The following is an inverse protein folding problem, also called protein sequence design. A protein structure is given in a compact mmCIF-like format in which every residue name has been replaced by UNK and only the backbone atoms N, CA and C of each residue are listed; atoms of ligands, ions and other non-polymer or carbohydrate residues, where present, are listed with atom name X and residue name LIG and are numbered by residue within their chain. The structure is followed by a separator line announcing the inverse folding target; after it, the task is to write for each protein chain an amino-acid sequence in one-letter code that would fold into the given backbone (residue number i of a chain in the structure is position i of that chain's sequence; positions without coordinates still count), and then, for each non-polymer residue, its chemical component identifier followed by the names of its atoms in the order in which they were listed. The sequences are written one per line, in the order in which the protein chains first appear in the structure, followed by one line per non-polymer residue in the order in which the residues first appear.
data_IF_371332143513
#
_entry.id   IF_371332143513
#
_cell.length_a   1.000
_cell.length_b   1.000
_cell.length_c   1.000
_cell.angle_alpha   90.00
_cell.angle_beta   90.00
_cell.angle_gamma   90.00
#
_symmetry.space_group_name_H-M   'P 1'
#
loop_
_entity.id
_entity.type
_entity.pdbx_description
1 polymer ?
#
# COMPACT_ATOMS: atom_id res chain seq x y z
N UNK A 1 40.16 4.32 25.83
CA UNK A 1 41.10 5.84 25.92
C UNK A 1 39.92 6.60 25.25
N UNK A 2 38.97 6.99 25.79
CA UNK A 2 37.89 8.60 25.65
C UNK A 2 38.89 9.72 25.10
N UNK A 3 38.52 10.61 24.60
CA UNK A 3 39.13 12.01 24.31
C UNK A 3 40.14 11.66 22.92
N UNK A 4 39.38 12.23 21.64
CA UNK A 4 39.86 13.02 20.73
C UNK A 4 38.64 13.27 19.66
N UNK A 5 37.94 13.89 19.33
CA UNK A 5 36.26 14.45 18.25
C UNK A 5 35.44 15.05 19.00
N UNK A 6 35.32 15.88 19.87
CA UNK A 6 34.72 17.19 20.21
C UNK A 6 35.85 18.61 19.93
N UNK A 7 35.36 18.85 18.39
CA UNK A 7 35.48 20.13 17.74
C UNK A 7 35.47 19.95 16.49
N UNK A 8 34.16 20.79 15.85
CA UNK A 8 34.06 21.28 14.73
C UNK A 8 32.82 20.52 14.41
N UNK A 9 32.39 21.92 14.89
CA UNK A 9 30.54 21.93 14.57
C UNK A 9 30.48 23.08 15.26
N UNK A 10 31.05 24.40 14.29
CA UNK A 10 29.62 25.25 14.76
C UNK A 10 28.90 26.44 13.61
N UNK A 11 27.84 26.60 13.52
CA UNK A 11 27.03 27.08 12.86
C UNK A 11 25.13 26.67 12.91
N UNK A 12 24.77 26.86 14.03
CA UNK A 12 23.01 27.01 14.38
C UNK A 12 22.29 26.53 13.91
N UNK A 13 21.41 25.33 13.97
CA UNK A 13 20.38 25.16 14.06
C UNK A 13 20.45 23.75 15.51
N UNK A 14 19.54 23.59 15.88
CA UNK A 14 18.70 22.86 17.43
C UNK A 14 19.36 21.20 16.87
N UNK A 15 19.94 20.09 16.73
CA UNK A 15 19.92 18.54 16.90
C UNK A 15 19.43 18.05 17.95
N UNK A 16 18.61 17.53 17.66
CA UNK A 16 18.08 16.68 18.51
C UNK A 16 18.60 15.76 19.23
N UNK A 17 20.27 15.50 19.25
CA UNK A 17 20.83 15.06 20.20
C UNK A 17 21.56 15.66 21.61
N UNK A 18 20.85 16.56 21.69
CA UNK A 18 20.70 17.42 22.91
C UNK A 18 19.55 17.92 24.02
N UNK A 19 18.61 16.93 23.57
CA UNK A 19 17.15 16.10 24.73
C UNK A 19 17.28 15.16 25.24
N UNK A 20 17.36 15.20 26.56
CA UNK A 20 17.54 14.61 27.71
C UNK A 20 17.19 13.11 27.53
N UNK A 21 17.76 11.80 28.05
CA UNK A 21 17.37 10.47 28.44
C UNK A 21 16.04 10.25 29.17
N UNK A 22 15.70 11.61 29.49
CA UNK A 22 14.43 11.56 30.43
C UNK A 22 12.96 11.64 29.65
N UNK A 23 13.64 11.86 28.04
CA UNK A 23 12.43 12.33 27.39
C UNK A 23 11.85 11.19 26.50
N UNK A 24 11.64 9.93 26.81
CA UNK A 24 10.72 8.89 26.92
C UNK A 24 9.45 9.57 27.21
N UNK A 25 8.92 9.62 25.55
CA UNK A 25 7.25 10.33 25.91
C UNK A 25 6.05 9.06 25.84
N UNK A 26 6.26 8.30 27.33
CA UNK A 26 5.57 7.94 28.24
C UNK A 26 4.37 9.16 28.34
N UNK A 27 3.13 9.03 27.24
CA UNK A 27 2.37 10.27 27.38
C UNK A 27 1.03 9.97 28.29
N UNK A 28 1.47 9.44 29.47
CA UNK A 28 0.42 9.53 30.39
C UNK A 28 1.15 10.91 32.02
N UNK A 29 -0.06 11.61 32.11
CA UNK A 29 -0.06 12.31 33.13
C UNK A 29 0.48 11.10 34.88
N UNK A 30 1.72 10.61 35.21
CA UNK A 30 1.40 9.99 36.14
C UNK A 30 1.00 10.75 37.69
N UNK A 31 -0.07 10.33 38.25
CA UNK A 31 0.01 10.53 39.62
C UNK A 31 0.46 10.28 40.67
N UNK A 32 0.81 11.02 42.00
CA UNK A 32 1.67 10.34 42.91
C UNK A 32 1.21 8.80 43.34
N UNK A 33 0.33 7.83 42.38
CA UNK A 33 0.10 6.04 42.80
C UNK A 33 0.74 5.39 41.26
N UNK A 34 1.14 6.31 40.42
CA UNK A 34 1.48 5.53 39.16
C UNK A 34 0.24 4.75 38.25
N UNK A 35 -1.04 5.10 38.13
CA UNK A 35 -2.10 4.98 37.73
C UNK A 35 -1.83 5.58 36.55
N UNK A 36 -2.13 5.43 35.49
CA UNK A 36 -2.48 5.87 33.97
C UNK A 36 -3.70 6.01 34.05
N UNK A 37 -4.21 6.98 34.76
CA UNK A 37 -5.69 7.64 34.27
C UNK A 37 -5.83 8.31 33.46
N UNK A 38 -5.10 8.77 32.52
CA UNK A 38 -5.60 9.53 31.35
C UNK A 38 -6.08 8.56 29.69
N UNK A 39 -5.69 7.31 30.45
CA UNK A 39 -6.50 6.16 29.38
C UNK A 39 -7.71 5.53 29.97
N UNK A 40 -7.72 5.56 30.53
CA UNK A 40 -9.21 5.30 31.60
C UNK A 40 -9.95 6.06 31.40
N UNK A 41 -9.96 7.71 31.59
CA UNK A 41 -11.25 8.54 31.29
C UNK A 41 -11.87 8.96 30.22
N UNK A 42 -11.25 7.87 29.10
CA UNK A 42 -11.87 8.32 27.23
C UNK A 42 -13.17 7.57 27.39
N UNK A 43 -14.22 8.32 26.69
CA UNK A 43 -15.40 8.32 25.93
C UNK A 43 -14.99 6.89 25.21
N UNK A 44 -16.09 6.11 25.72
CA UNK A 44 -15.91 4.08 25.36
C UNK A 44 -16.97 4.44 24.21
N UNK A 45 -17.37 3.84 23.04
CA UNK A 45 -18.27 3.31 22.70
C UNK A 45 -19.52 2.98 23.40
N UNK A 46 -20.75 3.07 23.78
CA UNK A 46 -21.09 1.58 24.57
C UNK A 46 -22.13 1.03 23.73
N UNK A 47 -20.99 -0.21 22.99
CA UNK A 47 -21.71 -1.08 22.23
C UNK A 47 -22.81 -1.97 22.97
N UNK A 48 -23.49 -2.47 21.72
CA UNK A 48 -24.50 -3.02 22.50
C UNK A 48 -24.56 -4.46 21.52
N UNK A 49 -24.90 -5.72 22.75
CA UNK A 49 -24.45 -7.15 21.46
C UNK A 49 -25.85 -7.73 22.01
N UNK A 50 -26.93 -7.80 21.48
CA UNK A 50 -28.24 -8.80 20.85
C UNK A 50 -27.69 -10.03 19.52
N UNK A 51 -28.73 -10.64 19.78
CA UNK A 51 -28.60 -12.09 18.76
C UNK A 51 -29.42 -11.72 17.53
N UNK A 52 -28.54 -11.63 16.68
CA UNK A 52 -28.70 -11.61 15.34
C UNK A 52 -30.32 -12.51 14.73
N UNK A 53 -31.30 -11.93 14.51
CA UNK A 53 -32.41 -12.69 13.87
C UNK A 53 -33.11 -11.79 12.88
N UNK A 54 -34.12 -12.42 12.09
CA UNK A 54 -34.86 -11.91 11.00
C UNK A 54 -34.05 -10.91 9.82
N UNK A 55 -34.43 -9.69 9.63
CA UNK A 55 -33.51 -8.70 8.95
C UNK A 55 -32.27 -8.80 9.26
N UNK A 56 -31.74 -8.17 10.07
CA UNK A 56 -30.75 -7.72 10.86
C UNK A 56 -29.45 -8.71 10.71
N UNK A 57 -30.05 -10.03 10.58
CA UNK A 57 -29.02 -11.05 10.16
C UNK A 57 -28.99 -11.34 8.83
N UNK A 58 -29.98 -10.78 8.15
CA UNK A 58 -29.95 -10.80 6.39
C UNK A 58 -29.08 -9.68 5.81
N UNK A 59 -28.81 -8.52 6.58
CA UNK A 59 -28.31 -7.60 6.40
C UNK A 59 -27.36 -7.09 6.74
N UNK A 60 -26.49 -8.04 8.09
CA UNK A 60 -25.27 -8.80 8.08
C UNK A 60 -24.19 -9.25 7.16
N UNK A 61 -23.37 -8.76 6.00
CA UNK A 61 -22.78 -9.56 5.46
C UNK A 61 -21.73 -10.47 5.84
N UNK A 62 -21.52 -10.24 7.27
CA UNK A 62 -20.48 -11.41 8.24
C UNK A 62 -21.48 -13.12 8.23
N UNK A 63 -22.47 -12.41 8.26
CA UNK A 63 -23.25 -13.95 9.08
C UNK A 63 -24.45 -14.29 7.81
N UNK A 64 -24.74 -13.55 6.86
CA UNK A 64 -25.75 -13.76 5.73
C UNK A 64 -25.24 -14.49 4.65
N UNK A 65 -26.43 -15.91 5.06
CA UNK A 65 -25.53 -16.94 3.70
C UNK A 65 -26.60 -16.82 2.71
N UNK A 66 -27.28 -15.79 2.38
CA UNK A 66 -28.63 -16.02 1.50
C UNK A 66 -29.60 -17.38 1.29
N UNK A 67 -29.47 -17.60 0.54
CA UNK A 67 -30.31 -18.83 0.15
C UNK A 67 -29.82 -20.18 1.03
N UNK A 68 -28.73 -19.96 1.45
CA UNK A 68 -27.71 -21.32 2.15
C UNK A 68 -28.53 -21.15 3.51
N UNK A 69 -28.88 -20.79 4.19
CA UNK A 69 -29.30 -20.71 5.68
C UNK A 69 -30.62 -21.76 5.16
N UNK A 70 -29.76 -22.98 6.25
CA UNK A 70 -30.88 -24.59 6.04
C UNK A 70 -32.23 -24.06 6.96
N UNK A 71 -33.19 -24.89 6.70
CA UNK A 71 -34.23 -24.99 7.18
C UNK A 71 -34.54 -24.91 9.26
N UNK A 72 -33.36 -25.80 9.48
CA UNK A 72 -33.04 -25.25 11.06
C UNK A 72 -32.78 -23.91 11.38
N UNK A 73 -31.75 -23.09 10.84
CA UNK A 73 -31.22 -21.95 10.84
C UNK A 73 -32.15 -20.84 10.71
N UNK A 74 -33.62 -21.08 8.89
CA UNK A 74 -34.60 -20.16 9.34
C UNK A 74 -35.37 -20.27 10.38
N UNK A 75 -35.74 -21.48 10.90
CA UNK A 75 -36.48 -21.55 12.19
C UNK A 75 -35.96 -20.65 13.53
N UNK A 76 -34.89 -20.85 13.31
CA UNK A 76 -34.24 -20.48 14.72
C UNK A 76 -33.91 -19.31 14.91
N UNK A 77 -33.57 -18.69 13.70
CA UNK A 77 -33.39 -17.11 13.86
C UNK A 77 -34.47 -16.48 12.83
N UNK A 78 -35.93 -16.82 13.39
CA UNK A 78 -36.58 -16.05 12.63
C UNK A 78 -37.03 -15.51 10.57
N UNK A 79 -36.43 -16.11 9.97
CA UNK A 79 -35.81 -16.04 8.56
C UNK A 79 -36.97 -16.84 7.68
N UNK A 80 -37.65 -17.76 8.17
CA UNK A 80 -39.09 -18.47 7.71
C UNK A 80 -40.26 -17.44 6.93
N UNK A 81 -40.11 -17.66 5.95
CA UNK A 81 -40.83 -16.96 4.78
C UNK A 81 -40.21 -15.74 4.54
N UNK A 82 -39.15 -15.00 4.88
CA UNK A 82 -38.08 -13.66 4.06
C UNK A 82 -37.79 -14.26 3.28
N UNK A 83 -36.89 -15.93 2.94
CA UNK A 83 -36.75 -16.80 1.83
C UNK A 83 -37.19 -17.38 1.52
N UNK A 84 -37.07 -17.59 -0.36
CA UNK A 84 -37.55 -18.91 -1.23
C UNK A 84 -37.65 -20.02 -0.17
N UNK A 85 -38.45 -20.90 -0.73
CA UNK A 85 -38.86 -22.42 0.04
C UNK A 85 -37.54 -23.34 -0.15
N UNK A 86 -36.30 -22.61 -1.05
CA UNK A 86 -35.49 -23.69 -1.60
C UNK A 86 -34.00 -23.20 -0.90
N UNK A 87 -33.45 -24.10 -0.19
CA UNK A 87 -31.65 -24.06 0.43
C UNK A 87 -31.02 -24.60 -0.78
N UNK A 88 -30.00 -23.96 -1.42
CA UNK A 88 -29.04 -24.09 -2.42
C UNK A 88 -27.55 -23.75 -1.27
N UNK A 89 -27.07 -25.09 -2.41
CA UNK A 89 -25.24 -25.26 -1.11
C UNK A 89 -24.63 -23.68 -1.79
N UNK A 90 -23.47 -23.35 -0.93
CA UNK A 90 -22.22 -22.89 -1.19
C UNK A 90 -21.97 -22.50 -2.88
N UNK A 91 -21.55 -23.22 -2.98
CA UNK A 91 -21.19 -24.01 -4.70
C UNK A 91 -22.00 -23.72 -5.79
N UNK A 92 -23.25 -24.03 -5.48
CA UNK A 92 -24.22 -22.99 -6.41
C UNK A 92 -24.46 -21.95 -6.52
N UNK A 93 -24.69 -21.39 -5.27
CA UNK A 93 -24.42 -19.68 -5.06
C UNK A 93 -23.06 -19.18 -6.07
N UNK A 94 -22.36 -19.72 -6.16
CA UNK A 94 -20.87 -19.46 -6.55
C UNK A 94 -21.10 -19.52 -8.14
N UNK A 95 -21.36 -20.76 -8.16
CA UNK A 95 -21.47 -21.12 -9.95
C UNK A 95 -22.92 -19.74 -10.57
N UNK A 96 -23.77 -19.75 -9.93
CA UNK A 96 -24.95 -18.75 -10.12
C UNK A 96 -24.10 -17.27 -9.97
N UNK A 97 -23.56 -16.79 -9.44
CA UNK A 97 -22.88 -15.59 -9.47
C UNK A 97 -21.70 -15.46 -10.44
N UNK A 98 -20.64 -16.60 -10.69
CA UNK A 98 -19.84 -16.43 -11.91
C UNK A 98 -20.62 -16.50 -12.93
N UNK A 99 -21.58 -16.96 -13.26
CA UNK A 99 -22.50 -17.41 -14.42
C UNK A 99 -23.01 -15.95 -14.77
N UNK A 100 -23.39 -14.81 -13.70
CA UNK A 100 -24.20 -13.66 -13.80
C UNK A 100 -22.82 -12.46 -13.85
N UNK A 101 -21.61 -12.68 -13.82
CA UNK A 101 -20.30 -11.96 -13.64
C UNK A 101 -19.71 -11.68 -15.06
N UNK A 102 -19.80 -13.27 -15.40
CA UNK A 102 -19.46 -13.65 -17.07
C UNK A 102 -20.03 -12.75 -17.93
N UNK A 103 -21.62 -12.10 -17.90
CA UNK A 103 -22.55 -11.34 -18.85
C UNK A 103 -22.19 -10.27 -18.53
N UNK A 104 -21.44 -9.68 -17.45
CA UNK A 104 -20.89 -8.41 -17.83
C UNK A 104 -20.12 -8.03 -18.80
N UNK A 105 -20.47 -7.12 -19.50
CA UNK A 105 -19.55 -6.54 -21.04
C UNK A 105 -18.51 -5.84 -20.33
N UNK A 106 -18.47 -4.65 -19.28
CA UNK A 106 -17.55 -4.20 -18.84
C UNK A 106 -16.88 -4.54 -17.52
N UNK A 107 -15.55 -4.47 -17.61
CA UNK A 107 -14.86 -4.84 -16.61
C UNK A 107 -15.25 -4.35 -14.91
N UNK A 108 -14.98 -2.79 -15.19
CA UNK A 108 -16.03 -1.81 -14.16
C UNK A 108 -17.53 -2.92 -13.67
N UNK A 109 -18.41 -2.82 -13.83
CA UNK A 109 -19.40 -3.00 -14.07
C UNK A 109 -19.29 -4.79 -13.09
N UNK A 110 -18.58 -5.89 -13.35
CA UNK A 110 -17.74 -7.23 -12.94
C UNK A 110 -17.67 -6.39 -11.28
N UNK A 111 -16.69 -5.36 -11.74
CA UNK A 111 -15.68 -4.81 -10.27
C UNK A 111 -16.91 -4.46 -9.25
N UNK A 112 -17.94 -3.72 -9.03
CA UNK A 112 -19.20 -3.56 -8.92
C UNK A 112 -20.01 -4.40 -8.35
N UNK A 113 -20.53 -5.40 -9.14
CA UNK A 113 -20.77 -6.77 -8.55
C UNK A 113 -20.26 -7.50 -7.41
N UNK A 114 -19.04 -7.25 -7.64
CA UNK A 114 -18.02 -8.01 -6.78
C UNK A 114 -18.19 -7.18 -5.18
N UNK A 115 -18.14 -6.10 -4.94
CA UNK A 115 -18.37 -5.29 -4.20
C UNK A 115 -19.61 -5.41 -3.59
N UNK A 116 -20.84 -5.26 -3.73
CA UNK A 116 -21.86 -5.48 -3.53
C UNK A 116 -22.26 -7.00 -3.50
N UNK A 117 -21.22 -8.24 -3.67
CA UNK A 117 -21.31 -9.04 -3.32
C UNK A 117 -20.56 -9.16 -1.65
N UNK A 118 -19.53 -8.60 -1.53
CA UNK A 118 -18.66 -8.49 -0.72
C UNK A 118 -19.63 -7.82 0.55
N UNK A 119 -20.19 -6.76 0.49
CA UNK A 119 -21.49 -6.25 1.55
C UNK A 119 -23.12 -6.92 1.85
N UNK A 120 -22.95 -7.95 0.73
CA UNK A 120 -23.97 -8.47 0.83
C UNK A 120 -23.80 -10.18 1.35
N UNK A 121 -22.68 -10.63 1.18
CA UNK A 121 -22.07 -12.03 1.79
C UNK A 121 -20.94 -12.16 1.73
N UNK A 122 -20.14 -11.69 2.80
CA UNK A 122 -18.80 -12.13 2.78
C UNK A 122 -18.04 -12.70 2.65
N UNK A 123 -18.14 -14.25 3.00
CA UNK A 123 -18.07 -15.36 3.11
C UNK A 123 -18.38 -16.06 1.47
N UNK A 124 -19.11 -15.70 1.33
CA UNK A 124 -19.37 -16.07 -0.47
C UNK A 124 -18.67 -15.44 -1.83
N UNK A 125 -18.22 -13.96 -1.61
CA UNK A 125 -17.57 -13.27 -1.67
C UNK A 125 -15.67 -13.54 -1.53
N UNK A 126 -15.24 -14.16 -0.38
CA UNK A 126 -14.54 -14.57 -0.31
C UNK A 126 -14.07 -15.89 -0.98
N UNK A 127 -15.01 -17.43 -0.69
CA UNK A 127 -15.41 -18.32 -1.49
C UNK A 127 -15.06 -18.24 -2.83
N UNK A 128 -15.55 -17.41 -3.68
CA UNK A 128 -15.49 -17.10 -4.96
C UNK A 128 -14.44 -16.80 -5.51
N UNK A 129 -13.82 -16.06 -4.49
CA UNK A 129 -12.44 -15.31 -5.23
C UNK A 129 -11.23 -16.11 -4.98
N UNK A 130 -11.36 -17.01 -3.67
CA UNK A 130 -10.42 -17.96 -3.47
C UNK A 130 -10.63 -19.13 -4.63
N UNK A 131 -11.71 -19.81 -5.25
CA UNK A 131 -11.64 -21.00 -6.05
C UNK A 131 -11.47 -20.22 -7.32
N UNK A 132 -11.73 -19.23 -7.66
CA UNK A 132 -11.49 -18.36 -9.07
C UNK A 132 -10.44 -16.89 -9.29
N UNK A 133 -9.76 -17.40 -8.72
CA UNK A 133 -8.56 -15.79 -8.17
C UNK A 133 -7.80 -15.57 -9.26
N UNK A 134 -7.79 -16.65 -10.17
CA UNK A 134 -7.25 -15.84 -11.70
C UNK A 134 -7.94 -15.11 -12.67
N UNK A 135 -9.20 -15.62 -12.84
CA UNK A 135 -10.07 -15.18 -13.48
C UNK A 135 -10.70 -13.79 -13.02
N UNK A 136 -10.69 -13.70 -11.40
CA UNK A 136 -11.51 -12.46 -10.92
C UNK A 136 -9.65 -11.57 -10.44
N UNK A 137 -9.08 -11.72 -10.36
CA UNK A 137 -7.63 -11.03 -9.64
C UNK A 137 -8.00 -9.76 -10.48
N UNK A 138 -8.26 -9.74 -11.60
CA UNK A 138 -7.81 -8.63 -12.52
C UNK A 138 -9.49 -7.72 -12.53
N UNK A 139 -10.31 -8.24 -11.98
CA UNK A 139 -11.57 -7.66 -11.86
C UNK A 139 -11.28 -6.84 -10.73
N UNK A 140 -11.09 -7.58 -9.12
CA UNK A 140 -11.19 -7.11 -8.10
C UNK A 140 -10.21 -6.32 -7.60
N UNK A 141 -8.88 -6.57 -8.26
CA UNK A 141 -7.30 -5.38 -7.86
C UNK A 141 -7.23 -4.69 -9.57
N UNK A 142 -5.88 -4.80 -9.78
CA UNK A 142 -5.23 -4.54 -11.06
C UNK A 142 -5.69 -5.07 -11.92
N UNK A 143 -5.49 -3.99 -13.46
CA UNK A 143 -5.89 -3.11 -13.55
C UNK A 143 -7.42 -2.25 -13.08
N UNK A 144 -8.50 -3.25 -12.94
CA UNK A 144 -9.52 -3.07 -12.91
C UNK A 144 -10.02 -1.19 -11.74
N UNK A 145 -9.15 -2.00 -10.22
CA UNK A 145 -9.71 -1.27 -9.20
C UNK A 145 -9.07 0.35 -8.93
N UNK A 146 -8.03 0.17 -10.44
CA UNK A 146 -7.34 1.60 -10.69
C UNK A 146 -8.78 2.72 -11.59
N UNK A 147 -9.22 1.99 -12.48
CA UNK A 147 -10.47 2.52 -12.72
C UNK A 147 -11.94 2.93 -12.01
N UNK A 148 -12.00 1.80 -10.87
CA UNK A 148 -12.88 2.01 -9.98
C UNK A 148 -12.14 3.33 -8.76
N UNK A 149 -11.14 3.67 -8.75
CA UNK A 149 -10.91 5.18 -8.17
C UNK A 149 -11.00 5.96 -8.73
N UNK A 150 -10.80 6.12 -10.43
CA UNK A 150 -11.19 7.27 -10.96
C UNK A 150 -12.46 7.66 -10.99
N UNK A 151 -13.29 6.46 -10.82
CA UNK A 151 -14.95 6.62 -10.83
C UNK A 151 -15.85 6.14 -9.40
N UNK A 152 -14.61 6.64 -8.64
CA UNK A 152 -15.26 6.08 -7.14
C UNK A 152 -16.11 7.09 -6.91
N UNK A 153 -16.57 7.83 -7.05
CA UNK A 153 -17.09 9.17 -6.28
C UNK A 153 -18.70 8.56 -7.27
N UNK A 154 -18.56 8.44 -8.74
CA UNK A 154 -20.06 8.07 -9.82
C UNK A 154 -20.35 6.62 -9.21
N UNK A 155 -19.55 5.80 -8.75
CA UNK A 155 -20.03 4.22 -8.47
C UNK A 155 -20.16 3.95 -7.19
N UNK A 156 -19.88 4.90 -6.30
CA UNK A 156 -20.43 4.67 -4.94
C UNK A 156 -21.43 4.20 -4.81
N UNK A 157 -22.01 2.86 -3.63
CA UNK A 157 -23.14 2.45 -3.26
C UNK A 157 -23.05 2.38 -2.17
N UNK A 158 -22.48 1.40 -1.43
CA UNK A 158 -22.14 0.99 -0.01
C UNK A 158 -20.81 1.20 0.64
N UNK A 159 -20.73 1.88 1.59
CA UNK A 159 -19.22 2.59 1.83
C UNK A 159 -18.81 1.10 2.73
N UNK A 160 -17.41 1.50 2.09
CA UNK A 160 -16.27 0.44 2.29
C UNK A 160 -15.23 1.41 3.50
N UNK A 161 -14.72 0.66 4.40
CA UNK A 161 -13.41 0.97 5.23
C UNK A 161 -13.98 2.72 5.64
N UNK A 162 -12.75 3.33 6.45
CA UNK A 162 -12.95 4.08 7.49
C UNK A 162 -12.25 5.42 6.42
N UNK A 163 -12.65 6.84 6.66
CA UNK A 163 -12.51 8.14 5.67
C UNK A 163 -12.07 8.61 7.19
N UNK A 164 -10.83 9.53 7.17
CA UNK A 164 -10.55 10.19 7.89
C UNK A 164 -9.99 11.85 7.60
N UNK A 165 -10.30 12.78 7.72
CA UNK A 165 -10.04 13.84 6.75
C UNK A 165 -9.53 14.89 7.77
N UNK A 166 -9.29 16.05 7.09
CA UNK A 166 -8.27 17.29 8.22
C UNK A 166 -9.53 17.88 9.05
N UNK A 167 -10.91 17.84 8.62
CA UNK A 167 -12.10 17.71 9.37
C UNK A 167 -11.84 17.29 10.73
N UNK A 168 -11.39 16.35 10.66
CA UNK A 168 -11.13 15.42 12.08
C UNK A 168 -10.08 15.42 12.31
N UNK A 169 -9.42 16.52 12.39
CA UNK A 169 -7.59 16.85 13.31
C UNK A 169 -8.36 17.11 14.93
N UNK A 170 -7.60 16.67 15.76
CA UNK A 170 -7.92 16.52 17.16
C UNK A 170 -8.48 15.91 17.71
N UNK A 171 -9.44 14.91 16.52
CA UNK A 171 -10.54 13.82 17.32
C UNK A 171 -10.27 12.74 16.34
N UNK A 172 -9.26 12.05 15.73
CA UNK A 172 -8.62 11.37 15.12
C UNK A 172 -9.13 9.96 15.59
N UNK A 173 -9.00 10.01 16.87
CA UNK A 173 -9.54 8.67 17.97
C UNK A 173 -10.82 8.23 18.38
N UNK A 174 -11.63 9.57 18.35
CA UNK A 174 -13.18 9.11 18.42
C UNK A 174 -13.72 8.67 16.74
N UNK A 175 -12.89 9.17 15.85
CA UNK A 175 -12.98 8.43 14.46
C UNK A 175 -12.82 7.11 14.42
N UNK A 176 -11.68 6.37 15.27
CA UNK A 176 -11.89 5.47 14.91
C UNK A 176 -12.29 4.42 16.02
N UNK A 177 -13.20 4.83 17.00
CA UNK A 177 -14.04 4.49 18.10
C UNK A 177 -15.48 4.02 17.06
N UNK A 178 -16.16 4.62 16.27
CA UNK A 178 -16.69 4.62 15.39
C UNK A 178 -16.97 3.23 14.35
N UNK A 179 -15.36 2.69 14.24
CA UNK A 179 -15.11 1.34 14.13
C UNK A 179 -16.12 0.28 14.78
N UNK A 180 -16.67 -1.02 14.28
CA UNK A 180 -17.31 -1.79 15.17
C UNK A 180 -16.82 -2.99 14.69
N UNK A 181 -15.37 -2.88 14.52
CA UNK A 181 -14.92 -4.26 15.04
C UNK A 181 -13.38 -3.83 15.87
N UNK A 182 -13.35 -4.57 17.42
CA UNK A 182 -12.58 -3.62 18.35
C UNK A 182 -10.91 -4.52 17.98
N UNK A 183 -10.65 -5.31 17.35
CA UNK A 183 -9.75 -6.29 17.48
C UNK A 183 -9.10 -6.15 15.83
N UNK A 184 -8.41 -5.09 15.63
CA UNK A 184 -7.92 -5.11 14.24
C UNK A 184 -6.42 -5.20 14.73
N UNK A 185 -6.00 -6.06 13.26
CA UNK A 185 -4.79 -6.62 13.21
C UNK A 185 -3.72 -6.07 11.88
N UNK A 186 -5.12 -5.74 10.71
CA UNK A 186 -3.69 -5.11 9.70
C UNK A 186 -4.80 -3.45 8.76
N UNK A 187 -4.00 -2.67 9.11
CA UNK A 187 -4.90 -1.54 8.46
C UNK A 187 -4.11 -1.31 7.43
N UNK A 188 -4.64 -0.83 6.28
CA UNK A 188 -3.55 -0.05 4.77
C UNK A 188 -4.68 1.03 4.72
N UNK A 189 -3.76 1.43 4.72
CA UNK A 189 -3.89 2.92 4.86
C UNK A 189 -3.26 3.97 3.47
N UNK A 190 -4.02 4.87 2.77
CA UNK A 190 -3.36 6.25 1.52
C UNK A 190 -4.13 7.23 1.85
N UNK A 191 -3.22 8.00 1.35
CA UNK A 191 -3.88 9.26 1.26
C UNK A 191 -4.22 9.82 -0.53
N UNK A 192 -3.83 8.70 -1.65
CA UNK A 192 -4.50 8.73 -2.71
C UNK A 192 -3.89 9.50 -3.58
N UNK A 193 -2.36 10.36 -2.89
CA UNK A 193 -1.90 10.89 -3.73
C UNK A 193 -1.08 10.76 -5.18
N UNK A 194 -1.02 9.28 -4.94
CA UNK A 194 -0.32 8.64 -6.13
C UNK A 194 -0.75 7.34 -6.31
N UNK A 195 -2.00 6.95 -6.69
CA UNK A 195 -2.82 5.65 -6.76
C UNK A 195 -2.10 5.62 -8.08
N UNK A 196 -1.48 4.02 -8.31
CA UNK A 196 -0.86 2.66 -9.38
C UNK A 196 -0.21 4.28 -9.69
N UNK A 197 -0.14 3.95 -11.54
CA UNK A 197 0.21 5.07 -12.71
C UNK A 197 -0.39 6.41 -12.71
N UNK A 198 -2.07 6.53 -12.01
CA UNK A 198 -3.03 7.48 -12.41
C UNK A 198 -2.60 8.44 -11.61
N UNK A 199 -1.73 8.67 -10.72
CA UNK A 199 -1.39 10.22 -9.92
C UNK A 199 -2.95 9.83 -8.82
N UNK A 200 -2.85 11.43 -8.39
CA UNK A 200 -3.54 12.22 -7.50
C UNK A 200 -4.80 11.43 -7.66
N UNK A 201 -5.70 11.01 -7.02
CA UNK A 201 -7.33 10.69 -7.25
C UNK A 201 -8.04 10.53 -5.40
N UNK A 202 -6.94 11.42 -4.58
CA UNK A 202 -7.53 12.33 -3.54
C UNK A 202 -8.95 11.04 -2.62
N UNK A 203 -9.38 11.42 -1.87
CA UNK A 203 -10.24 10.79 -1.74
C UNK A 203 -11.13 9.27 -1.96
N UNK A 204 -10.59 9.07 -3.21
CA UNK A 204 -11.17 8.05 -4.61
C UNK A 204 -10.17 6.79 -4.05
N UNK A 205 -9.40 7.05 -3.54
CA UNK A 205 -8.49 6.28 -3.69
C UNK A 205 -8.62 4.96 -2.30
N UNK A 206 -9.87 4.97 -1.93
CA UNK A 206 -10.56 4.38 -0.85
C UNK A 206 -10.34 2.96 -1.89
N UNK A 207 -10.31 2.55 -3.12
CA UNK A 207 -10.54 1.54 -3.36
C UNK A 207 -9.50 0.54 -3.57
N UNK A 208 -7.93 1.02 -3.21
CA UNK A 208 -7.22 0.34 -2.89
C UNK A 208 -6.62 -0.16 -2.10
N UNK A 209 -6.89 0.27 -0.58
CA UNK A 209 -6.68 -0.50 0.26
C UNK A 209 -8.00 -1.61 0.79
N UNK A 210 -8.98 -1.34 -0.09
CA UNK A 210 -10.29 -1.87 0.30
C UNK A 210 -9.78 -3.58 -0.66
N UNK A 211 -9.71 -2.98 -2.04
CA UNK A 211 -9.12 -4.11 -2.61
C UNK A 211 -7.86 -4.67 -2.16
N UNK A 212 -6.77 -4.26 -1.60
CA UNK A 212 -5.59 -4.94 -0.67
C UNK A 212 -5.96 -5.95 0.45
N UNK A 213 -6.78 -5.42 1.16
CA UNK A 213 -7.67 -6.25 2.51
C UNK A 213 -8.44 -7.32 1.81
N UNK A 214 -8.86 -7.37 0.57
CA UNK A 214 -9.50 -8.27 0.47
C UNK A 214 -8.68 -9.47 0.17
N UNK A 215 -7.40 -9.03 -0.60
CA UNK A 215 -6.20 -10.18 -1.02
C UNK A 215 -5.66 -10.56 -0.10
N UNK A 216 -5.58 -9.49 1.45
CA UNK A 216 -5.14 -10.24 2.19
C UNK A 216 -5.54 -11.91 2.88
N UNK A 217 -6.93 -11.04 2.99
CA UNK A 217 -8.03 -12.64 3.28
C UNK A 217 -7.56 -13.58 2.22
N UNK A 218 -7.99 -13.37 1.42
CA UNK A 218 -8.28 -14.21 0.07
C UNK A 218 -6.95 -15.42 -0.19
N UNK A 219 -5.74 -14.26 -0.12
CA UNK A 219 -4.25 -15.31 -0.46
C UNK A 219 -3.21 -15.49 0.86
N UNK A 220 -4.03 -14.48 1.53
CA UNK A 220 -3.40 -14.83 3.04
C UNK A 220 -3.89 -15.06 4.62
N UNK A 221 -5.38 -15.49 3.82
CA UNK A 221 -6.17 -15.99 5.28
C UNK A 221 -5.90 -15.30 6.45
N UNK A 222 -5.87 -13.82 6.03
CA UNK A 222 -5.83 -13.02 7.67
C UNK A 222 -7.75 -13.08 7.69
N UNK A 223 -7.95 -12.58 8.79
CA UNK A 223 -9.46 -12.01 9.04
C UNK A 223 -10.37 -11.07 8.57
N UNK A 224 -11.35 -11.08 7.57
CA UNK A 224 -11.81 -9.88 7.31
C UNK A 224 -12.28 -9.10 8.11
N UNK A 225 -12.50 -9.43 9.28
CA UNK A 225 -13.16 -8.65 10.42
C UNK A 225 -11.56 -7.57 11.51
N UNK A 226 -10.50 -8.67 11.27
CA UNK A 226 -9.26 -8.08 11.64
C UNK A 226 -8.75 -6.94 10.95
N UNK A 227 -9.37 -6.82 9.82
CA UNK A 227 -8.67 -5.53 8.36
C UNK A 227 -9.64 -4.10 8.48
N UNK A 228 -8.54 -3.01 8.24
CA UNK A 228 -9.26 -1.87 8.18
C UNK A 228 -8.81 -1.01 7.01
N UNK A 229 -9.65 -1.07 6.27
CA UNK A 229 -9.14 0.09 5.15
C UNK A 229 -9.09 1.46 5.45
N UNK A 230 -8.33 2.09 5.60
CA UNK A 230 -8.45 3.70 5.49
C UNK A 230 -7.51 4.63 4.57
N UNK A 231 -9.01 5.57 4.05
CA UNK A 231 -8.23 6.90 3.47
C UNK A 231 -8.20 7.82 4.40
N UNK A 232 -7.25 8.85 4.04
CA UNK A 232 -6.89 9.86 5.22
C UNK A 232 -6.93 11.16 4.05
N UNK A 233 -8.10 11.95 3.82
CA UNK A 233 -8.58 12.68 3.20
C UNK A 233 -7.73 14.39 3.39
N UNK A 234 -6.52 14.66 3.11
CA UNK A 234 -6.00 15.87 3.12
C UNK A 234 -6.06 16.77 1.80
N UNK A 235 -7.02 16.65 1.32
CA UNK A 235 -7.72 17.48 0.27
C UNK A 235 -6.69 16.63 -1.11
N UNK A 236 -7.03 17.01 -2.88
CA UNK A 236 -6.55 16.82 -3.64
C UNK A 236 -5.68 17.77 -4.69
N UNK A 237 -5.08 17.54 -5.00
CA UNK A 237 -4.42 17.98 -6.18
C UNK A 237 -5.40 18.12 -7.65
N UNK A 238 -5.72 16.90 -8.07
CA UNK A 238 -6.65 16.90 -9.06
C UNK A 238 -7.85 17.87 -9.54
N UNK A 239 -7.34 18.41 -10.59
CA UNK A 239 -8.32 19.55 -10.90
C UNK A 239 -10.17 18.94 -11.07
N UNK A 240 -9.44 17.94 -11.88
CA UNK A 240 -10.85 17.26 -12.63
C UNK A 240 -11.83 16.99 -11.29
N UNK A 241 -11.02 16.59 -10.41
CA UNK A 241 -11.92 16.04 -9.11
C UNK A 241 -12.53 17.12 -8.51
N UNK A 242 -11.63 18.21 -8.15
CA UNK A 242 -12.08 19.36 -7.69
C UNK A 242 -13.70 20.21 -8.22
N UNK A 243 -13.74 19.73 -9.65
CA UNK A 243 -14.64 20.25 -10.39
C UNK A 243 -15.51 19.21 -10.62
N UNK A 244 -15.10 17.79 -10.04
CA UNK A 244 -16.85 17.21 -10.57
C UNK A 244 -17.49 16.43 -9.46
N UNK A 245 -18.90 16.78 -9.71
CA UNK A 245 -20.14 17.23 -8.87
C UNK A 245 -20.25 15.91 -7.74
N UNK A 246 -19.33 15.32 -8.43
CA UNK A 246 -20.04 13.37 -7.68
C UNK A 246 -18.47 13.47 -6.95
N UNK A 247 -17.49 13.81 -6.68
CA UNK A 247 -16.39 14.14 -5.99
C UNK A 247 -16.98 13.76 -4.13
N UNK A 248 -16.17 12.59 -3.73
CA UNK A 248 -16.70 12.33 -2.37
C UNK A 248 -16.01 12.92 -1.16
N UNK A 249 -14.66 13.83 -1.78
CA UNK A 249 -13.86 14.00 -0.68
C UNK A 249 -13.98 15.75 -0.53
N UNK A 250 -12.86 15.99 0.54
CA UNK A 250 -12.53 17.42 0.49
C UNK A 250 -12.24 18.42 -0.94
N UNK A 251 -13.36 19.37 -0.54
CA UNK A 251 -12.91 20.03 -2.52
C UNK A 251 -12.02 20.97 -1.84
N UNK A 252 -10.84 21.13 -1.64
CA UNK A 252 -9.65 21.81 -1.75
C UNK A 252 -8.25 20.77 -2.11
N UNK A 253 -7.42 21.57 -2.05
CA UNK A 253 -6.10 21.37 -2.27
C UNK A 253 -5.39 20.61 -1.18
N UNK A 254 -4.04 19.90 -1.62
CA UNK A 254 -4.07 18.99 -0.37
C UNK A 254 -2.97 20.04 0.83
N UNK A 255 -3.63 19.81 1.93
CA UNK A 255 -2.70 20.15 3.18
C UNK A 255 -1.00 19.26 2.31
N UNK A 256 -0.13 20.62 2.94
CA UNK A 256 1.71 20.15 2.74
C UNK A 256 2.00 20.67 4.25
N UNK A 257 3.23 20.33 4.21
CA UNK A 257 4.35 20.69 5.36
C UNK A 257 3.89 20.06 6.62
N UNK A 258 3.63 21.22 7.54
CA UNK A 258 3.49 20.95 9.65
C UNK A 258 1.80 20.82 9.37
N UNK A 259 0.98 20.77 8.61
CA UNK A 259 0.14 20.47 8.75
C UNK A 259 -0.49 18.87 8.46
N UNK A 260 0.49 18.68 7.39
CA UNK A 260 -0.14 17.56 6.98
C UNK A 260 0.94 16.44 7.35
N UNK A 261 2.01 17.06 8.39
CA UNK A 261 2.73 16.08 9.59
C UNK A 261 2.05 15.58 10.95
N UNK A 262 1.50 17.25 11.07
CA UNK A 262 0.72 16.88 12.49
C UNK A 262 -0.09 16.15 12.20
N UNK A 263 -1.29 15.95 11.40
CA UNK A 263 -2.19 15.07 10.99
C UNK A 263 -1.88 13.50 10.78
N UNK A 264 -0.85 13.30 10.47
CA UNK A 264 -0.65 11.98 10.10
C UNK A 264 0.22 11.82 11.34
N UNK A 265 0.76 12.35 12.27
CA UNK A 265 1.45 12.13 13.13
C UNK A 265 0.11 11.77 14.68
N UNK A 266 -1.02 12.41 14.44
CA UNK A 266 -1.92 12.17 15.28
C UNK A 266 -2.52 10.61 15.00
N UNK A 267 -3.08 10.99 13.30
CA UNK A 267 -3.43 8.88 12.73
C UNK A 267 -2.58 8.23 13.51
N UNK A 268 -1.17 8.13 13.38
CA UNK A 268 -0.14 6.92 13.68
C UNK A 268 -0.39 6.93 15.03
N UNK A 269 -0.52 7.82 16.00
CA UNK A 269 -0.58 8.15 17.59
C UNK A 269 -1.86 7.72 18.27
N UNK A 270 -3.01 8.00 17.44
CA UNK A 270 -4.17 7.45 18.05
C UNK A 270 -4.76 5.90 17.35
N UNK A 271 -4.14 5.23 15.85
CA UNK A 271 -4.26 4.20 15.84
C UNK A 271 -3.13 2.99 16.85
N UNK A 272 -2.35 3.52 17.05
CA UNK A 272 -1.26 3.03 18.31
C UNK A 272 -2.34 3.12 19.62
N UNK A 273 -3.08 4.16 19.88
CA UNK A 273 -3.61 4.06 21.11
C UNK A 273 -4.67 2.68 21.33
N UNK A 274 -5.34 2.96 20.03
CA UNK A 274 -6.80 2.52 19.55
C UNK A 274 -6.67 1.05 19.70
N UNK A 275 -5.53 0.60 18.94
CA UNK A 275 -5.63 -0.93 18.47
C UNK A 275 -4.03 -1.72 19.22
N UNK A 276 -3.61 -0.80 20.20
CA UNK A 276 -2.60 -1.40 20.35
C UNK A 276 -0.80 -1.67 19.47
N UNK A 277 0.38 -2.12 20.32
CA UNK A 277 1.66 -1.88 19.20
C UNK A 277 2.03 -3.09 17.97
N UNK A 278 1.05 -3.73 18.21
CA UNK A 278 0.97 -5.36 17.12
C UNK A 278 0.47 -4.70 16.11
N UNK A 279 -0.63 -3.55 15.94
CA UNK A 279 -1.61 -3.69 14.68
C UNK A 279 -0.58 -3.14 13.64
N UNK A 280 -0.81 -4.23 12.76
CA UNK A 280 0.11 -3.56 11.07
C UNK A 280 -0.36 -2.61 10.71
N UNK A 281 0.41 -1.81 10.20
CA UNK A 281 -0.25 -0.58 9.34
C UNK A 281 1.21 -0.69 7.86
N UNK A 282 0.01 -1.02 6.91
CA UNK A 282 0.59 -0.84 5.51
C UNK A 282 0.35 0.71 4.82
N UNK A 283 1.36 1.19 4.27
CA UNK A 283 1.00 2.20 3.86
C UNK A 283 1.02 1.92 2.42
N UNK A 284 -0.29 2.38 1.58
CA UNK A 284 -0.19 2.08 0.09
C UNK A 284 -0.28 3.64 -0.75
N UNK A 285 0.19 3.90 -1.47
CA UNK A 285 -0.21 4.72 -2.95
C UNK A 285 0.26 6.13 -2.54
N UNK A 286 1.20 6.23 -1.34
CA UNK A 286 1.93 8.07 -1.09
C UNK A 286 2.33 8.13 -2.28
N UNK A 287 2.77 10.06 -2.39
CA UNK A 287 3.78 10.20 -3.22
C UNK A 287 5.20 9.75 -2.33
N UNK A 288 5.83 9.66 -3.18
CA UNK A 288 7.94 9.42 -3.26
C UNK A 288 8.11 9.97 -1.88
N UNK A 289 8.07 11.44 -1.79
CA UNK A 289 8.57 11.97 -1.08
C UNK A 289 7.77 11.46 0.91
N UNK A 290 6.76 11.59 0.63
CA UNK A 290 5.86 11.17 1.79
C UNK A 290 6.28 9.54 2.18
N UNK A 291 5.80 8.96 1.57
CA UNK A 291 6.46 7.49 1.36
C UNK A 291 7.47 6.92 2.28
N UNK A 292 8.50 7.80 1.71
CA UNK A 292 10.16 6.94 2.29
C UNK A 292 10.21 7.91 3.55
N UNK A 293 9.81 9.27 3.67
CA UNK A 293 9.72 10.11 5.07
C UNK A 293 8.77 9.13 6.38
N UNK A 294 7.87 8.90 6.14
CA UNK A 294 6.55 7.73 6.51
C UNK A 294 7.45 6.57 6.98
N UNK A 295 7.58 5.95 6.10
CA UNK A 295 8.55 4.58 6.63
C UNK A 295 9.77 4.87 7.76
N UNK A 296 10.63 5.91 7.54
CA UNK A 296 11.80 6.32 8.12
C UNK A 296 11.61 6.42 9.57
N UNK A 297 10.34 7.62 9.63
CA UNK A 297 9.73 8.42 10.80
C UNK A 297 9.21 7.09 11.69
N UNK A 298 8.48 6.09 11.25
CA UNK A 298 7.15 5.12 12.29
C UNK A 298 8.05 4.02 11.75
N UNK A 299 9.33 3.29 11.24
CA UNK A 299 9.68 2.10 10.76
C UNK A 299 10.31 1.68 12.49
N UNK A 300 10.56 2.48 13.41
CA UNK A 300 11.22 2.21 14.44
C UNK A 300 9.87 2.10 15.92
N UNK A 301 9.16 2.85 15.56
CA UNK A 301 8.17 2.78 16.49
C UNK A 301 6.70 2.56 16.59
N UNK A 302 6.45 1.86 15.29
CA UNK A 302 5.10 0.87 14.59
C UNK A 302 5.58 -0.06 13.95
N UNK A 303 4.63 -1.11 14.19
CA UNK A 303 5.03 -2.41 12.87
C UNK A 303 3.95 -1.93 11.44
N UNK A 304 5.19 -1.07 10.76
CA UNK A 304 5.02 -0.66 9.53
C UNK A 304 5.43 -1.29 8.70
N UNK A 305 4.96 -1.03 7.26
CA UNK A 305 5.80 -1.42 5.85
C UNK A 305 4.95 -0.77 4.61
N UNK A 306 5.49 -0.55 3.87
CA UNK A 306 5.05 -0.11 3.14
C UNK A 306 5.15 -0.50 1.88
N UNK A 307 4.11 -0.91 0.73
CA UNK A 307 4.04 -2.53 -0.20
C UNK A 307 4.57 -2.22 -1.67
N UNK A 308 5.32 -0.22 -1.77
CA UNK A 308 5.37 -0.20 -3.18
C UNK A 308 6.76 0.26 -2.80
N UNK A 309 7.27 0.51 -1.55
CA UNK A 309 8.66 0.21 -1.65
C UNK A 309 9.14 -1.34 -1.19
N UNK A 310 9.22 -1.63 -0.54
CA UNK A 310 9.30 -2.88 0.57
C UNK A 310 8.65 -4.55 -0.18
N UNK A 311 7.56 -4.21 -0.49
CA UNK A 311 6.59 -5.41 -0.93
C UNK A 311 7.35 -5.32 -2.72
N UNK A 312 7.17 -4.41 -3.13
CA UNK A 312 7.80 -4.39 -4.78
C UNK A 312 9.27 -5.24 -4.38
N UNK A 313 10.23 -4.22 -4.19
CA UNK A 313 11.65 -4.33 -3.88
C UNK A 313 11.46 -6.64 -3.32
N UNK A 314 10.66 -7.04 -2.86
CA UNK A 314 10.76 -8.32 -2.18
C UNK A 314 10.60 -9.27 -3.57
N UNK A 315 9.39 -8.98 -4.77
CA UNK A 315 8.70 -9.76 -5.56
C UNK A 315 9.81 -9.78 -6.40
N UNK A 316 10.21 -8.52 -6.99
CA UNK A 316 11.30 -8.41 -8.20
C UNK A 316 12.49 -8.89 -7.48
N UNK A 317 12.91 -9.02 -6.41
CA UNK A 317 14.16 -9.92 -5.98
C UNK A 317 14.08 -11.21 -6.07
N UNK A 318 12.32 -11.74 -5.29
CA UNK A 318 12.54 -13.19 -5.81
C UNK A 318 12.28 -13.79 -7.37
N UNK A 319 12.09 -12.65 -8.23
CA UNK A 319 12.42 -12.75 -9.74
C UNK A 319 13.44 -13.73 -10.44
N UNK A 320 14.43 -12.13 -9.86
CA UNK A 320 16.23 -12.20 -9.96
C UNK A 320 16.33 -13.55 -9.73
N UNK A 321 16.14 -13.57 -8.24
CA UNK A 321 16.54 -15.00 -7.56
C UNK A 321 15.95 -16.04 -8.35
N UNK A 322 15.08 -16.35 -8.78
CA UNK A 322 14.47 -17.45 -9.58
C UNK A 322 15.34 -17.39 -10.84
N UNK A 323 15.32 -16.50 -11.84
CA UNK A 323 15.98 -16.19 -13.00
C UNK A 323 17.44 -16.54 -12.99
N UNK A 324 18.25 -16.42 -12.16
CA UNK A 324 19.50 -16.70 -11.75
C UNK A 324 19.38 -18.56 -11.62
N UNK A 325 18.57 -19.60 -11.40
CA UNK A 325 18.41 -20.34 -11.39
C UNK A 325 18.50 -21.15 -12.38
N UNK A 326 18.09 -20.46 -13.40
CA UNK A 326 18.11 -20.61 -15.07
C UNK A 326 18.98 -20.32 -15.73
N UNK A 327 19.45 -19.00 -15.33
CA UNK A 327 20.43 -18.55 -16.10
C UNK A 327 22.33 -18.79 -15.77
N UNK A 328 22.54 -19.57 -14.36
CA UNK A 328 23.63 -18.95 -13.91
C UNK A 328 24.15 -17.86 -13.55
N UNK A 329 25.04 -18.30 -12.47
CA UNK A 329 25.87 -17.15 -12.08
C UNK A 329 25.00 -16.51 -10.69
N UNK A 330 25.72 -15.69 -10.06
CA UNK A 330 25.18 -14.73 -9.00
C UNK A 330 24.70 -13.27 -9.13
N UNK A 331 23.82 -12.82 -7.73
CA UNK A 331 23.41 -11.45 -8.24
C UNK A 331 24.67 -10.25 -7.87
N UNK A 332 26.16 -10.07 -7.69
CA UNK A 332 27.48 -9.92 -7.52
C UNK A 332 27.78 -9.94 -8.40
N UNK A 333 28.10 -10.68 -9.67
CA UNK A 333 28.04 -10.88 -11.36
C UNK A 333 27.79 -9.87 -11.94
N UNK A 334 26.12 -9.48 -11.87
CA UNK A 334 25.20 -8.59 -12.28
C UNK A 334 25.83 -7.01 -12.72
N UNK A 335 25.51 -6.73 -13.48
CA UNK A 335 25.22 -4.90 -13.18
C UNK A 335 23.59 -4.44 -14.36
N UNK A 336 23.12 -3.63 -12.98
CA UNK A 336 21.42 -3.26 -13.09
C UNK A 336 21.70 -1.81 -13.83
N UNK A 337 20.54 -2.25 -14.37
CA UNK A 337 20.06 -0.43 -14.61
C UNK A 337 18.55 -0.47 -15.35
N UNK A 338 17.93 0.50 -13.90
CA UNK A 338 16.25 0.75 -13.91
C UNK A 338 16.61 1.95 -14.95
N UNK A 339 14.85 1.93 -15.21
CA UNK A 339 14.35 3.15 -15.86
C UNK A 339 13.11 3.38 -15.19
N UNK A 340 13.00 4.60 -13.92
CA UNK A 340 12.44 5.12 -13.27
C UNK A 340 13.25 4.83 -11.84
N UNK A 341 13.38 5.66 -10.98
CA UNK A 341 14.27 5.88 -9.63
C UNK A 341 13.07 6.99 -8.74
N UNK A 342 11.75 5.99 -8.39
CA UNK A 342 11.05 6.38 -7.22
C UNK A 342 10.85 5.42 -6.50
N UNK A 343 10.08 5.42 -5.63
CA UNK A 343 10.04 4.58 -4.47
C UNK A 343 10.11 2.73 -4.80
N UNK A 344 9.47 1.94 -5.61
CA UNK A 344 9.33 1.22 -6.32
C UNK A 344 11.11 0.86 -6.75
N UNK A 345 11.68 1.52 -7.45
CA UNK A 345 12.92 1.81 -8.49
C UNK A 345 14.05 1.50 -7.25
N UNK A 346 13.76 2.35 -6.13
CA UNK A 346 15.12 2.53 -5.41
C UNK A 346 14.94 1.78 -4.26
N UNK A 347 13.66 1.63 -4.23
CA UNK A 347 13.54 0.14 -3.16
C UNK A 347 14.38 -1.22 -3.62
N UNK A 348 13.90 -1.52 -4.47
CA UNK A 348 14.18 -2.97 -5.11
C UNK A 348 15.99 -2.91 -5.53
N UNK A 349 16.67 -1.74 -5.78
CA UNK A 349 17.62 -1.47 -5.80
C UNK A 349 18.86 -1.81 -4.45
N UNK A 350 17.93 -0.97 -3.32
CA UNK A 350 18.50 -1.08 -2.04
C UNK A 350 18.68 -2.95 -1.41
N UNK A 351 17.10 -2.96 -1.74
CA UNK A 351 16.70 -4.66 -1.34
C UNK A 351 18.34 -5.93 -2.26
N UNK A 352 18.36 -5.74 -3.53
CA UNK A 352 19.46 -6.09 -4.29
C UNK A 352 20.74 -5.97 -3.64
N UNK A 353 21.55 -4.77 -3.20
CA UNK A 353 21.88 -4.67 -2.79
C UNK A 353 22.84 -4.83 -1.34
N UNK A 354 21.72 -5.19 -0.67
CA UNK A 354 21.18 -5.57 0.59
C UNK A 354 21.78 -7.13 0.56
N UNK A 355 20.91 -7.72 -0.58
CA UNK A 355 21.15 -9.09 -0.69
C UNK A 355 22.82 -9.58 -1.48
N UNK A 356 23.04 -8.82 -2.04
CA UNK A 356 25.01 -9.08 -2.67
C UNK A 356 25.57 -8.72 -1.54
N UNK A 357 25.39 -7.76 -0.79
CA UNK A 357 26.06 -7.57 0.52
C UNK A 357 26.15 -8.67 1.56
N UNK A 358 24.96 -9.49 1.39
CA UNK A 358 24.96 -10.55 2.61
C UNK A 358 25.63 -11.99 2.04
N UNK A 359 25.35 -11.87 0.49
CA UNK A 359 26.12 -12.88 0.35
C UNK A 359 27.90 -13.01 0.03
N UNK A 360 28.05 -11.75 0.07
CA UNK A 360 29.55 -11.59 -0.50
C UNK A 360 30.36 -10.90 0.53
N UNK A 361 29.87 -10.73 1.73
CA UNK A 361 29.97 -9.92 2.78
C UNK A 361 30.83 -8.56 2.31
N UNK A 362 30.36 -8.20 1.59
CA UNK A 362 31.13 -6.64 1.38
C UNK A 362 30.22 -5.82 1.55
N UNK A 363 30.94 -4.34 1.68
CA UNK A 363 30.15 -3.31 2.44
C UNK A 363 28.85 -2.93 1.00
N UNK A 364 27.61 -2.35 1.23
CA UNK A 364 26.45 -2.05 0.89
C UNK A 364 26.87 -1.48 -0.24
N UNK A 365 27.87 -0.06 -0.16
CA UNK A 365 28.27 0.79 -0.94
C UNK A 365 28.92 0.18 -2.03
N UNK A 366 30.03 -0.67 -1.71
CA UNK A 366 30.39 -1.23 -2.93
C UNK A 366 29.49 -2.31 -3.87
N UNK A 367 28.57 -2.45 -3.16
CA UNK A 367 27.36 -3.07 -4.33
C UNK A 367 26.46 -2.43 -5.16
N UNK A 368 26.32 -1.23 -4.28
CA UNK A 368 25.54 -0.11 -5.20
C UNK A 368 26.05 0.17 -6.15
N UNK A 369 27.68 0.12 -6.10
CA UNK A 369 28.36 0.18 -7.61
C UNK A 369 28.01 -0.40 -8.98
N UNK A 370 27.07 -1.37 -8.70
CA UNK A 370 26.64 -2.24 -10.24
C UNK A 370 25.40 -1.34 -9.95
N UNK A 371 24.70 -1.01 -9.78
CA UNK A 371 23.24 -0.88 -10.19
C UNK A 371 23.48 1.16 -10.32
N UNK A 372 22.33 0.82 -11.36
CA UNK A 372 22.50 2.35 -11.95
C UNK A 372 20.88 2.33 -12.39
N UNK A 373 20.52 3.98 -12.23
CA UNK A 373 18.84 4.28 -12.12
C UNK A 373 18.69 5.53 -12.76
N UNK A 374 17.85 5.72 -13.68
CA UNK A 374 17.43 6.77 -14.64
C UNK A 374 16.09 7.54 -14.05
N UNK A 375 16.14 8.72 -14.07
CA UNK A 375 14.91 9.45 -13.88
C UNK A 375 14.58 9.88 -15.04
N UNK A 376 13.73 10.91 -14.73
CA UNK A 376 12.69 11.26 -15.67
C UNK A 376 13.71 12.66 -16.44
N UNK A 377 15.29 12.78 -15.99
CA UNK A 377 16.13 13.84 -16.36
C UNK A 377 17.87 12.99 -17.00
N UNK A 378 17.51 11.72 -17.08
CA UNK A 378 18.66 10.93 -17.35
C UNK A 378 18.69 10.25 -16.33
N UNK A 379 20.08 10.03 -16.88
CA UNK A 379 21.40 9.02 -15.84
C UNK A 379 21.71 9.39 -14.37
N UNK A 380 21.26 8.63 -13.51
CA UNK A 380 22.03 9.72 -12.07
C UNK A 380 23.34 9.27 -11.46
N UNK A 381 23.87 10.30 -11.88
CA UNK A 381 25.35 10.80 -11.66
C UNK A 381 25.68 11.56 -10.51
N UNK A 382 26.88 11.60 -10.28
CA UNK A 382 27.58 12.24 -9.16
C UNK A 382 27.52 14.26 -9.66
N UNK A 383 27.66 14.65 -10.70
CA UNK A 383 27.74 15.71 -11.47
C UNK A 383 25.87 16.38 -11.15
N UNK A 384 24.60 15.19 -10.68
CA UNK A 384 23.83 15.61 -10.64
C UNK A 384 23.80 15.63 -9.15
N UNK A 385 24.40 15.10 -8.15
CA UNK A 385 23.59 14.86 -6.66
C UNK A 385 23.51 16.33 -6.14
N UNK A 386 23.64 17.25 -6.51
CA UNK A 386 23.04 18.44 -5.55
C UNK A 386 21.24 18.77 -5.67
N UNK A 387 21.12 18.10 -7.30
CA UNK A 387 19.79 18.90 -7.59
C UNK A 387 18.80 17.67 -7.21
N UNK A 388 19.43 16.38 -6.65
CA UNK A 388 18.78 15.18 -6.61
C UNK A 388 18.05 15.06 -5.03
N UNK A 389 16.95 14.29 -4.78
CA UNK A 389 16.41 13.99 -3.68
C UNK A 389 16.69 13.25 -2.50
N UNK A 390 17.14 12.68 -1.82
CA UNK A 390 17.99 12.53 -0.41
C UNK A 390 17.95 10.65 -1.02
N UNK A 391 17.24 10.13 -1.23
CA UNK A 391 17.19 8.42 -1.97
C UNK A 391 17.89 8.81 -2.85
N UNK A 392 17.92 9.43 -3.71
CA UNK A 392 18.63 9.02 -4.93
C UNK A 392 19.98 9.56 -5.21
N UNK A 393 20.41 9.64 -3.98
CA UNK A 393 21.97 10.19 -3.94
C UNK A 393 22.77 8.76 -3.48
N UNK A 394 22.43 8.37 -3.21
CA UNK A 394 23.38 6.94 -2.86
C UNK A 394 24.00 5.89 -4.20
N UNK A 395 22.52 6.22 -4.93
CA UNK A 395 23.08 5.50 -6.56
C UNK A 395 24.13 6.71 -7.71
N UNK A 396 24.18 8.16 -7.12
CA UNK A 396 24.76 9.30 -7.97
C UNK A 396 26.55 8.54 -7.96
N UNK A 397 26.80 8.06 -8.70
CA UNK A 397 28.08 6.74 -9.17
C UNK A 397 29.01 8.33 -10.29
N UNK A 398 29.78 8.18 -9.98
CA UNK A 398 30.94 9.06 -11.02
C UNK A 398 30.86 8.31 -12.73
N UNK A 399 30.25 9.20 -13.52
CA UNK A 399 30.08 8.85 -14.91
C UNK A 399 29.47 9.40 -15.66
N UNK A 400 29.65 9.95 -16.44
CA UNK A 400 29.31 10.93 -17.37
C UNK A 400 27.69 10.80 -17.89
N UNK A 401 27.49 12.01 -17.83
CA UNK A 401 25.36 12.36 -18.03
C UNK A 401 25.22 12.01 -19.12
N UNK A 402 23.87 10.92 -18.99
CA UNK A 402 23.53 10.45 -19.93
C UNK A 402 21.96 10.77 -20.36
N UNK A 403 21.50 11.35 -20.84
CA UNK A 403 19.55 12.35 -21.00
C UNK A 403 18.95 10.71 -21.11
N UNK A 404 18.70 9.65 -21.98
CA UNK A 404 17.89 8.93 -22.65
C UNK A 404 18.00 7.46 -22.04
N UNK A 405 17.35 6.42 -21.96
CA UNK A 405 17.29 5.24 -21.61
C UNK A 405 18.63 4.43 -22.58
N UNK A 406 18.61 4.77 -24.19
CA UNK A 406 19.21 4.02 -24.94
C UNK A 406 20.71 4.48 -24.93
N UNK A 407 21.42 5.31 -24.80
CA UNK A 407 22.46 5.80 -24.62
C UNK A 407 23.06 5.25 -23.08
N UNK A 408 22.01 4.93 -22.41
CA UNK A 408 22.47 4.82 -21.12
C UNK A 408 22.66 3.08 -20.83
N UNK A 409 21.67 2.08 -21.72
CA UNK A 409 21.78 1.07 -22.18
C UNK A 409 23.58 1.02 -22.80
N UNK A 410 23.43 1.73 -23.72
CA UNK A 410 24.67 1.39 -24.56
C UNK A 410 26.10 1.84 -23.47
N UNK A 411 26.24 3.02 -22.99
CA UNK A 411 27.23 2.90 -22.10
C UNK A 411 27.70 2.22 -20.54
N UNK A 412 26.47 2.07 -20.00
CA UNK A 412 26.45 0.56 -19.15
C UNK A 412 26.70 -0.63 -19.21
N UNK A 413 25.45 -0.96 -20.37
CA UNK A 413 25.82 -2.49 -21.00
C UNK A 413 25.56 -3.41 -19.42
N UNK A 414 24.27 -3.19 -19.04
CA UNK A 414 23.91 -3.67 -17.99
C UNK A 414 23.30 -5.34 -18.59
N UNK A 415 23.72 -6.25 -17.81
CA UNK A 415 22.73 -7.31 -17.91
C UNK A 415 21.59 -7.78 -17.35
N UNK A 416 21.04 -6.29 -16.68
CA UNK A 416 19.77 -6.74 -15.93
C UNK A 416 19.13 -5.27 -16.25
N UNK A 417 17.81 -5.26 -16.48
CA UNK A 417 17.42 -4.24 -17.22
C UNK A 417 15.95 -3.76 -16.56
N UNK A 418 15.63 -3.12 -15.13
CA UNK A 418 14.49 -3.56 -14.78
C UNK A 418 13.63 -1.80 -14.95
N UNK A 419 12.20 -2.12 -15.42
CA UNK A 419 11.14 -0.61 -15.32
C UNK A 419 10.37 -0.13 -14.76
N UNK A 420 10.64 0.32 -14.21
CA UNK A 420 10.01 0.39 -12.61
C UNK A 420 9.22 2.31 -13.05
N UNK A 421 9.05 3.17 -14.21
CA UNK A 421 8.96 4.53 -14.59
C UNK A 421 7.45 4.70 -14.41
N UNK A 422 6.21 3.51 -14.66
CA UNK A 422 4.74 3.85 -14.74
C UNK A 422 4.58 4.49 -16.31
N UNK A 423 5.76 4.21 -17.43
CA UNK A 423 5.58 4.83 -18.64
C UNK A 423 5.36 3.57 -19.48
N UNK A 424 4.44 3.12 -20.24
CA UNK A 424 4.68 1.89 -21.29
C UNK A 424 5.20 2.68 -22.32
N UNK A 425 5.75 0.95 -22.93
CA UNK A 425 6.40 1.52 -24.35
C UNK A 425 7.81 1.97 -24.18
N UNK A 426 8.43 2.51 -23.04
CA UNK A 426 9.67 2.99 -23.18
C UNK A 426 10.88 1.87 -23.17
N UNK A 427 10.57 0.56 -23.22
CA UNK A 427 11.39 -0.69 -23.85
C UNK A 427 11.30 -0.72 -25.01
N UNK A 428 11.80 0.05 -25.90
CA UNK A 428 11.54 0.37 -27.31
C UNK A 428 12.56 -0.98 -28.68
N UNK A 429 12.18 -1.11 -29.36
CA UNK A 429 13.21 -2.27 -30.45
C UNK A 429 14.56 -2.24 -30.00
N UNK A 430 14.88 -0.51 -30.38
CA UNK A 430 16.01 -0.37 -30.25
C UNK A 430 16.95 -0.98 -29.09
N UNK A 431 16.19 -0.35 -27.98
CA UNK A 431 16.65 -0.90 -26.35
C UNK A 431 16.92 -2.41 -26.27
N UNK A 432 16.16 -2.94 -26.50
CA UNK A 432 15.87 -4.45 -26.37
C UNK A 432 16.71 -4.93 -27.26
N UNK A 433 17.33 -4.82 -28.76
CA UNK A 433 18.34 -4.89 -29.73
C UNK A 433 19.88 -4.85 -29.36
N UNK A 434 19.79 -3.00 -28.73
CA UNK A 434 21.12 -2.95 -27.93
C UNK A 434 21.63 -4.00 -26.38
N UNK A 435 20.58 -4.25 -25.60
CA UNK A 435 20.40 -5.35 -24.41
C UNK A 435 20.84 -6.78 -25.33
N UNK A 436 20.49 -6.55 -26.18
CA UNK A 436 20.33 -8.21 -26.80
C UNK A 436 21.98 -8.52 -27.64
N UNK A 437 22.54 -7.43 -28.00
CA UNK A 437 23.47 -7.67 -29.03
C UNK A 437 24.94 -7.82 -28.04
N UNK A 438 24.64 -7.81 -26.62
CA UNK A 438 26.16 -8.12 -25.59
C UNK A 438 25.96 -9.08 -24.29
N UNK A 439 24.63 -9.52 -23.97
CA UNK A 439 24.39 -10.37 -23.61
C UNK A 439 23.86 -11.70 -24.21
N UNK A 440 24.14 -13.10 -23.84
CA UNK A 440 24.16 -14.24 -24.75
C UNK A 440 22.61 -14.56 -24.01
N UNK A 441 22.36 -14.10 -22.89
CA UNK A 441 21.08 -14.92 -22.30
C UNK A 441 20.81 -13.53 -21.38
N UNK A 442 19.49 -12.47 -22.00
CA UNK A 442 19.21 -11.58 -21.32
C UNK A 442 18.69 -12.20 -19.81
N UNK A 443 19.49 -11.85 -18.62
CA UNK A 443 18.91 -12.42 -17.56
C UNK A 443 17.81 -12.27 -16.90
N UNK A 444 17.21 -10.94 -16.87
CA UNK A 444 15.70 -10.28 -16.86
C UNK A 444 15.53 -9.35 -17.65
N UNK A 445 14.70 -9.40 -18.50
CA UNK A 445 13.72 -7.38 -18.54
C UNK A 445 12.32 -7.75 -17.80
N UNK A 446 12.49 -6.90 -16.27
CA UNK A 446 11.61 -6.50 -15.87
C UNK A 446 10.40 -5.63 -15.98
N UNK A 447 9.02 -5.57 -16.27
CA UNK A 447 8.54 -4.34 -16.64
C UNK A 447 7.43 -4.49 -15.13
N UNK A 448 7.70 -3.37 -14.29
CA UNK A 448 6.46 -3.34 -12.74
C UNK A 448 5.62 -2.51 -13.60
N UNK A 449 4.83 -3.22 -13.74
CA UNK A 449 3.01 -2.26 -14.34
C UNK A 449 2.98 -1.71 -12.70
N UNK A 450 2.80 -0.98 -12.31
CA UNK A 450 2.59 0.33 -11.07
C UNK A 450 1.46 1.00 -12.00
#
# INVERSE_FOLDING_TARGET
MESTMKEIRGGGAPCVLDMDDAATVGGGVEDTYGEDRATEEQLVTPWTVSVASGYNLLRDPRYNKGLAFTEKERETHYLRGLLPPTVISQELQERKIMHNIRQYQLPLQRYMAMMDLQEGNERLFYKLLIDNVEELLPIVYTPTVGEACQKYGSIFSRPQGLYISLKEKGKILEVLKNWPERSIQVIVVTDGERILGLGDLGCQGMGIPVGKLSLYTALGGVRPSACLPITLDVGTNNEELLNDEFYIGLRQRRAIGQEYADFLHEFMAAVKQNYGEKVLIQFEDFANHNAFDLLARYGTTHLVFNDDIQGTASVVLAGLVAALKLVGGTLAEHTYLFLGAGEAGTGIAELIALEMSRQTKTPIDECRKKIWLVDSKGLIVSARKESLQHFKKPWAHEHEHVGNLLDAVNAIKPTVLIGTSGKGQTFTQEVVEAISSFNEVISTVLTCYF
#
